data_IF_912583621160
#
_entry.id   IF_912583621160
#
_cell.length_a   1.000
_cell.length_b   1.000
_cell.length_c   1.000
_cell.angle_alpha   90.00
_cell.angle_beta   90.00
_cell.angle_gamma   90.00
#
_symmetry.space_group_name_H-M   'P 1'
#
loop_
_entity.id
_entity.type
_entity.pdbx_description
1 polymer ?
#
# COMPACT_ATOMS: atom_id res chain seq x y z
N UNK A 1 53.90 -38.83 -5.86
CA UNK A 1 52.84 -39.63 -5.32
C UNK A 1 52.29 -38.63 -4.39
N UNK A 2 51.08 -38.24 -5.20
CA UNK A 2 49.72 -37.44 -5.71
C UNK A 2 48.79 -37.85 -4.75
N UNK A 3 48.07 -36.61 -3.71
CA UNK A 3 46.83 -36.22 -3.76
C UNK A 3 45.75 -38.06 -2.91
N UNK A 4 45.71 -37.41 -1.72
CA UNK A 4 44.48 -37.62 -1.10
C UNK A 4 44.43 -36.79 0.71
N UNK A 5 43.66 -35.33 0.20
CA UNK A 5 43.17 -34.76 0.89
C UNK A 5 41.74 -34.90 0.63
N UNK A 6 40.51 -35.26 1.19
CA UNK A 6 39.14 -35.26 1.29
C UNK A 6 38.66 -34.14 0.69
N UNK A 7 37.97 -33.58 -0.46
CA UNK A 7 36.82 -32.46 -0.66
C UNK A 7 35.91 -33.16 -0.03
N UNK A 8 35.69 -31.96 1.51
CA UNK A 8 34.45 -32.20 1.82
C UNK A 8 33.28 -31.78 1.20
N UNK A 9 32.56 -32.82 1.16
CA UNK A 9 31.25 -32.77 -0.11
C UNK A 9 30.12 -31.97 0.82
N UNK A 10 29.89 -30.48 -0.17
CA UNK A 10 29.61 -29.37 0.10
C UNK A 10 28.04 -29.90 0.57
N UNK A 11 27.54 -30.79 1.36
CA UNK A 11 26.33 -30.98 2.03
C UNK A 11 25.59 -29.52 2.52
N UNK A 12 24.38 -28.91 1.24
CA UNK A 12 23.70 -28.02 1.43
C UNK A 12 22.74 -28.66 2.61
N UNK A 13 22.44 -27.58 3.73
CA UNK A 13 21.91 -28.70 4.79
C UNK A 13 20.19 -28.55 4.54
N UNK A 14 19.63 -29.71 4.61
CA UNK A 14 18.08 -29.93 4.74
C UNK A 14 17.06 -29.42 4.68
N UNK A 15 17.80 -27.93 5.80
CA UNK A 15 16.66 -27.35 6.16
C UNK A 15 15.79 -25.93 4.87
N UNK A 16 16.71 -25.78 4.22
CA UNK A 16 15.94 -24.94 2.92
C UNK A 16 14.38 -25.80 2.60
N UNK A 17 13.94 -27.13 2.38
CA UNK A 17 12.91 -27.22 2.48
C UNK A 17 12.05 -27.55 2.91
N UNK A 18 11.82 -26.61 3.99
CA UNK A 18 10.35 -26.75 5.45
C UNK A 18 10.03 -24.94 5.31
N UNK A 19 10.23 -24.07 3.72
CA UNK A 19 8.97 -23.42 3.70
C UNK A 19 8.20 -24.26 2.56
N UNK A 20 7.14 -25.00 3.39
CA UNK A 20 6.07 -25.67 3.35
C UNK A 20 5.15 -24.69 2.69
N UNK A 21 4.78 -24.70 1.82
CA UNK A 21 3.60 -23.37 1.11
C UNK A 21 2.81 -24.14 1.92
N UNK A 22 2.17 -22.87 3.38
CA UNK A 22 0.57 -23.08 3.63
C UNK A 22 -0.35 -23.09 2.49
N UNK A 23 -1.25 -24.53 2.25
CA UNK A 23 -1.92 -23.73 1.11
C UNK A 23 -3.19 -22.94 1.86
N UNK A 24 -3.04 -21.54 0.40
CA UNK A 24 -3.59 -20.59 0.95
C UNK A 24 -5.42 -21.46 0.75
N UNK A 25 -5.48 -20.68 2.55
CA UNK A 25 -6.74 -21.08 2.75
C UNK A 25 -7.94 -20.87 2.55
N UNK A 26 -8.65 -21.92 2.05
CA UNK A 26 -9.80 -22.19 1.59
C UNK A 26 -10.87 -21.02 2.05
N UNK A 27 -10.75 -19.96 1.83
CA UNK A 27 -11.55 -18.69 2.13
C UNK A 27 -12.98 -19.42 1.88
N UNK A 28 -14.02 -19.17 2.89
CA UNK A 28 -15.20 -19.51 3.67
C UNK A 28 -16.16 -18.72 2.79
N UNK A 29 -16.95 -19.31 2.06
CA UNK A 29 -18.17 -18.88 0.49
C UNK A 29 -18.75 -18.30 2.05
N UNK A 30 -18.57 -17.74 3.11
CA UNK A 30 -19.57 -17.08 3.72
C UNK A 30 -20.04 -15.73 3.05
N UNK A 31 -21.23 -15.31 2.71
CA UNK A 31 -21.67 -14.17 2.05
C UNK A 31 -21.44 -13.25 2.87
N UNK A 32 -20.09 -12.56 1.96
CA UNK A 32 -19.00 -11.96 2.45
C UNK A 32 -19.91 -10.38 1.97
N UNK A 33 -20.39 -10.09 3.64
CA UNK A 33 -20.59 -8.40 3.67
C UNK A 33 -19.97 -7.07 3.13
N UNK A 34 -20.76 -6.86 1.83
CA UNK A 34 -19.77 -5.81 1.34
C UNK A 34 -19.38 -4.83 1.93
N UNK A 35 -18.30 -3.90 1.80
CA UNK A 35 -17.22 -3.32 2.54
C UNK A 35 -18.34 -1.68 2.65
N UNK A 36 -18.76 -1.51 1.86
CA UNK A 36 -19.95 -0.75 1.86
C UNK A 36 -21.14 -0.27 2.51
N UNK A 37 -21.54 -1.54 3.43
CA UNK A 37 -22.57 -1.92 4.16
C UNK A 37 -21.90 -1.79 5.33
N UNK A 38 -20.92 -2.13 5.80
CA UNK A 38 -20.19 -2.29 6.99
C UNK A 38 -20.34 -0.49 7.73
N UNK A 39 -20.45 -0.48 9.14
CA UNK A 39 -20.39 0.69 9.77
C UNK A 39 -18.84 1.25 9.78
N UNK A 40 -18.05 0.24 10.03
CA UNK A 40 -16.50 0.36 10.69
C UNK A 40 -15.53 -0.81 9.76
N UNK A 41 -14.89 -0.15 9.33
CA UNK A 41 -13.72 -0.89 8.48
C UNK A 41 -12.40 -1.15 9.34
N UNK A 42 -11.26 -2.39 9.15
CA UNK A 42 -10.07 -1.61 9.51
C UNK A 42 -9.13 -0.64 8.56
N UNK A 43 -8.00 -0.33 8.72
CA UNK A 43 -7.32 0.41 8.38
C UNK A 43 -6.74 -0.24 6.89
N UNK A 44 -6.47 -1.80 7.21
CA UNK A 44 -5.85 -2.02 5.78
C UNK A 44 -6.78 -2.25 4.38
N UNK A 45 -8.18 -2.92 4.98
CA UNK A 45 -9.29 -2.84 3.84
C UNK A 45 -9.66 -1.03 3.65
N UNK A 46 -9.52 0.05 4.22
CA UNK A 46 -9.71 1.38 3.66
C UNK A 46 -8.37 1.02 2.97
N UNK A 47 -7.43 1.17 3.25
CA UNK A 47 -6.15 1.45 2.15
C UNK A 47 -6.49 0.81 0.76
N UNK A 48 -7.23 -0.61 0.84
CA UNK A 48 -7.15 -1.40 -0.06
C UNK A 48 -8.63 -0.75 -1.07
N UNK A 49 -9.41 -0.28 -0.21
CA UNK A 49 -10.42 -0.11 -1.17
C UNK A 49 -10.41 1.04 -1.64
N UNK A 50 -9.60 2.25 -0.76
CA UNK A 50 -9.61 4.05 -1.40
C UNK A 50 -8.31 3.74 -2.60
N UNK A 51 -7.37 2.73 -2.35
CA UNK A 51 -6.07 3.10 -3.26
C UNK A 51 -5.21 3.82 -2.71
N UNK A 52 -5.26 4.30 -1.69
CA UNK A 52 -4.59 5.13 -0.59
C UNK A 52 -3.47 4.38 -0.03
N UNK A 53 -2.55 5.03 0.49
CA UNK A 53 -1.80 4.58 1.45
C UNK A 53 -1.76 4.65 3.15
N UNK A 54 -1.56 4.11 3.93
CA UNK A 54 -2.19 3.84 5.16
C UNK A 54 -1.57 5.37 5.74
N UNK A 55 -0.23 6.00 5.29
CA UNK A 55 0.11 7.34 5.77
C UNK A 55 -0.60 7.90 5.50
N UNK A 56 -1.20 7.76 4.18
CA UNK A 56 -2.36 8.97 3.26
C UNK A 56 -3.62 8.86 4.11
N UNK A 57 -3.66 8.31 3.90
CA UNK A 57 -5.29 7.87 5.09
C UNK A 57 -5.24 8.79 6.41
N UNK A 58 -3.71 8.38 7.08
CA UNK A 58 -3.94 9.37 8.73
C UNK A 58 -3.59 11.03 8.34
N UNK A 59 -3.15 10.88 6.79
CA UNK A 59 -2.95 12.75 6.78
C UNK A 59 -4.45 12.81 6.15
N UNK A 60 -5.51 12.31 5.74
CA UNK A 60 -6.46 12.93 5.40
C UNK A 60 -7.37 13.11 6.61
N UNK A 61 -7.16 12.20 7.58
CA UNK A 61 -7.77 12.55 8.81
C UNK A 61 -7.47 13.06 9.90
N UNK A 62 -6.05 13.37 9.54
CA UNK A 62 -5.64 15.03 10.08
C UNK A 62 -6.37 16.12 9.68
N UNK A 63 -6.19 15.79 8.23
CA UNK A 63 -7.06 17.35 7.36
C UNK A 63 -8.36 17.10 7.79
N UNK A 64 -9.52 16.16 8.49
CA UNK A 64 -10.78 16.10 8.99
C UNK A 64 -11.30 15.92 8.01
N UNK A 65 -11.08 14.94 6.53
CA UNK A 65 -11.70 14.31 5.75
C UNK A 65 -12.10 13.05 5.92
N UNK A 66 -11.82 12.57 6.92
CA UNK A 66 -11.90 11.05 7.40
C UNK A 66 -11.89 10.73 9.19
N UNK A 67 -12.94 9.74 9.40
CA UNK A 67 -12.77 9.21 10.84
C UNK A 67 -12.68 8.65 11.11
N UNK A 68 -11.35 7.77 12.17
CA UNK A 68 -10.85 7.11 12.80
C UNK A 68 -11.46 6.93 14.04
N UNK A 69 -11.95 5.82 14.30
CA UNK A 69 -12.13 5.09 16.22
C UNK A 69 -11.31 4.55 16.28
N UNK A 70 -11.12 3.88 17.89
CA UNK A 70 -9.72 3.18 18.34
C UNK A 70 -11.58 2.13 18.86
N UNK A 71 -11.23 0.73 18.75
CA UNK A 71 -11.82 0.06 18.83
C UNK A 71 -11.32 -1.51 19.55
N UNK A 72 -10.75 -1.20 20.57
CA UNK A 72 -10.12 -2.58 21.33
C UNK A 72 -8.69 -2.56 21.09
N UNK A 73 -8.18 -1.26 20.83
CA UNK A 73 -7.12 -1.37 20.59
C UNK A 73 -6.10 -1.39 18.98
N UNK A 74 -7.51 -1.37 18.41
CA UNK A 74 -7.34 -0.94 16.72
C UNK A 74 -8.08 0.01 16.18
N UNK A 75 -7.23 0.62 15.44
CA UNK A 75 -7.87 2.06 14.83
C UNK A 75 -9.22 1.07 13.40
N UNK A 76 -9.79 2.07 13.80
CA UNK A 76 -10.82 1.66 12.66
C UNK A 76 -11.46 2.84 12.03
N UNK A 77 -11.69 2.82 10.69
CA UNK A 77 -12.18 3.77 9.74
C UNK A 77 -13.50 3.87 9.94
N UNK A 78 -14.35 4.79 10.28
CA UNK A 78 -15.88 4.95 9.65
C UNK A 78 -16.02 5.05 8.17
N UNK A 79 -17.11 4.35 7.35
CA UNK A 79 -17.25 3.83 6.13
C UNK A 79 -17.89 5.36 5.52
N UNK A 80 -18.86 5.77 6.32
CA UNK A 80 -19.17 7.25 5.54
C UNK A 80 -17.95 8.35 5.16
N UNK A 81 -17.46 7.79 6.42
CA UNK A 81 -16.41 9.27 5.91
C UNK A 81 -15.86 8.71 4.94
N UNK A 82 -15.44 7.99 5.04
CA UNK A 82 -14.68 7.67 3.31
C UNK A 82 -15.35 7.44 2.34
N UNK A 83 -16.58 6.55 2.24
CA UNK A 83 -17.22 7.41 0.98
C UNK A 83 -17.71 8.85 0.17
N UNK A 84 -17.70 9.30 1.71
CA UNK A 84 -17.66 10.59 1.86
C UNK A 84 -16.36 11.31 0.55
N UNK A 85 -15.25 10.90 1.43
CA UNK A 85 -13.94 11.19 1.01
C UNK A 85 -14.01 10.63 -0.91
N UNK A 86 -14.15 10.07 -0.92
CA UNK A 86 -14.44 9.21 -2.66
C UNK A 86 -14.99 10.05 -3.10
N UNK A 87 -16.11 9.96 -2.84
CA UNK A 87 -17.51 11.33 -3.54
C UNK A 87 -16.47 12.64 -3.86
N UNK A 88 -16.12 12.83 -2.75
CA UNK A 88 -15.06 14.39 -3.03
C UNK A 88 -13.78 14.10 -4.05
N UNK A 89 -13.81 13.18 -4.32
CA UNK A 89 -12.85 13.12 -5.62
C UNK A 89 -12.70 14.03 -6.74
N UNK A 90 -11.88 14.74 -6.58
CA UNK A 90 -11.94 15.09 -8.25
C UNK A 90 -12.23 14.04 -9.40
N UNK A 91 -12.55 15.02 -10.35
CA UNK A 91 -13.23 14.29 -12.32
C UNK A 91 -12.01 13.59 -12.21
N UNK A 92 -11.31 13.02 -12.97
CA UNK A 92 -10.12 12.50 -13.51
C UNK A 92 -10.21 13.27 -14.87
N UNK A 93 -9.29 14.25 -14.69
CA UNK A 93 -8.76 15.41 -15.94
C UNK A 93 -7.30 14.47 -16.56
N UNK A 94 -7.28 14.20 -17.71
CA UNK A 94 -6.02 13.84 -18.04
C UNK A 94 -5.03 15.31 -18.14
N UNK A 95 -4.38 15.20 -17.60
CA UNK A 95 -3.01 16.37 -17.21
C UNK A 95 -1.50 16.39 -18.15
N UNK A 96 -1.16 16.90 -19.08
CA UNK A 96 0.10 16.33 -19.65
C UNK A 96 1.03 17.26 -18.84
N UNK A 97 1.62 16.03 -17.77
CA UNK A 97 2.60 16.31 -16.52
C UNK A 97 3.96 16.56 -17.48
N UNK A 98 4.10 16.20 -18.74
CA UNK A 98 5.21 16.26 -19.54
C UNK A 98 5.61 17.66 -20.00
N UNK A 99 4.68 18.15 -20.30
CA UNK A 99 4.89 19.70 -20.33
C UNK A 99 4.95 20.60 -19.70
N UNK A 100 4.51 20.45 -18.25
CA UNK A 100 4.49 21.14 -17.18
C UNK A 100 6.08 20.45 -16.36
N UNK A 101 6.31 19.18 -16.57
CA UNK A 101 7.88 19.09 -16.22
C UNK A 101 9.03 19.49 -17.23
N UNK A 102 8.79 20.02 -18.78
CA UNK A 102 9.67 20.71 -19.36
C UNK A 102 10.09 21.93 -19.10
N UNK A 103 8.39 22.36 -18.64
CA UNK A 103 8.70 23.67 -18.56
C UNK A 103 9.43 24.12 -17.14
N UNK A 104 9.29 23.67 -16.28
CA UNK A 104 9.62 23.67 -14.74
C UNK A 104 11.40 23.39 -14.58
N UNK A 105 11.83 22.42 -15.43
CA UNK A 105 12.96 22.59 -15.80
C UNK A 105 14.22 23.52 -16.90
N UNK A 106 12.64 24.05 -17.65
CA UNK A 106 13.61 25.47 -18.76
C UNK A 106 13.68 26.41 -17.53
N UNK A 107 12.47 27.06 -16.25
CA UNK A 107 12.82 27.82 -15.42
C UNK A 107 13.84 27.83 -14.16
N UNK A 108 13.96 26.27 -14.09
CA UNK A 108 15.33 25.78 -12.74
C UNK A 108 17.02 26.61 -14.11
N UNK A 109 16.82 26.02 -15.19
CA UNK A 109 18.05 26.33 -15.93
C UNK A 109 18.09 27.65 -16.21
N UNK A 110 16.73 28.37 -16.44
CA UNK A 110 17.33 29.96 -16.71
C UNK A 110 17.37 30.37 -15.23
N UNK A 111 17.08 30.31 -14.25
CA UNK A 111 16.93 31.06 -12.84
C UNK A 111 18.81 30.76 -12.37
N UNK A 112 19.59 29.54 -12.94
CA UNK A 112 20.79 29.19 -12.91
C UNK A 112 21.60 29.76 -13.60
N UNK A 113 21.00 30.42 -14.76
CA UNK A 113 22.11 31.20 -15.68
C UNK A 113 22.51 32.79 -15.42
N UNK A 114 21.32 33.41 -14.52
CA UNK A 114 21.25 34.52 -14.04
C UNK A 114 21.93 34.70 -13.00
N UNK A 115 22.14 33.86 -12.05
CA UNK A 115 22.96 34.08 -11.11
C UNK A 115 24.48 33.70 -10.71
#
# INVERSE_FOLDING_TARGET
MEDRRLTCVNSKPVYEAAKRAVPKSVQSAVASVPWYQRRFIHLRTASEVSGRSVPGLYADAKAGKLRFRDLGGRTVVEVESLIALMDAAPEWTPRDRGKEARAARKRAVSGALRS
#
